data_IF_001998810400
#
_entry.id   IF_001998810400
#
_cell.length_a   1.000
_cell.length_b   1.000
_cell.length_c   1.000
_cell.angle_alpha   90.00
_cell.angle_beta   90.00
_cell.angle_gamma   90.00
#
_symmetry.space_group_name_H-M   'P 1'
#
loop_
_entity.id
_entity.type
_entity.pdbx_description
1 polymer ?
#
# COMPACT_ATOMS: atom_id res chain seq x y z
N UNK A 1 21.41 18.26 -8.62
CA UNK A 1 20.60 18.89 -8.34
C UNK A 1 19.05 18.31 -8.73
N UNK A 2 18.34 17.71 -7.55
CA UNK A 2 17.59 16.79 -6.70
C UNK A 2 16.54 17.75 -7.29
N UNK A 3 15.70 17.54 -8.70
CA UNK A 3 14.44 17.76 -9.56
C UNK A 3 13.67 17.11 -8.82
N UNK A 4 12.71 17.74 -7.79
CA UNK A 4 11.71 17.75 -6.99
C UNK A 4 10.34 18.46 -7.63
N UNK A 5 9.58 17.40 -9.04
CA UNK A 5 8.57 18.08 -9.71
C UNK A 5 7.60 17.95 -8.34
N UNK A 6 7.50 19.04 -8.22
CA UNK A 6 6.16 19.15 -7.48
C UNK A 6 4.73 18.50 -7.69
N UNK A 7 4.98 16.87 -7.66
CA UNK A 7 3.38 16.59 -7.37
C UNK A 7 2.89 16.21 -6.04
N UNK A 8 2.11 18.01 -5.58
CA UNK A 8 1.23 18.06 -4.85
C UNK A 8 0.13 17.18 -4.33
N UNK A 9 0.16 16.03 -5.33
CA UNK A 9 -0.84 15.00 -5.67
C UNK A 9 -0.14 13.77 -5.03
N UNK A 10 0.78 13.33 -4.30
CA UNK A 10 1.51 12.64 -3.33
C UNK A 10 1.29 12.97 -1.74
N UNK A 11 0.87 14.15 -2.06
CA UNK A 11 0.53 14.69 -0.34
C UNK A 11 -0.23 14.26 -0.23
N UNK A 12 -1.57 13.88 -0.62
CA UNK A 12 -2.98 13.16 -0.20
C UNK A 12 -2.71 11.97 0.24
N UNK A 13 -2.20 10.92 -0.51
CA UNK A 13 -2.37 9.80 -0.12
C UNK A 13 -1.17 9.59 1.12
N UNK A 14 -0.61 10.60 1.49
CA UNK A 14 0.51 10.49 2.75
C UNK A 14 -0.57 10.92 3.71
N UNK A 15 -1.36 11.96 3.66
CA UNK A 15 -2.44 12.20 4.52
C UNK A 15 -3.15 11.85 5.37
N UNK A 16 -3.97 10.82 4.02
CA UNK A 16 -5.18 9.82 4.68
C UNK A 16 -4.07 8.75 5.26
N UNK A 17 -2.98 8.49 4.89
CA UNK A 17 -2.36 7.40 5.38
C UNK A 17 -1.98 7.78 6.93
N UNK A 18 -1.82 8.86 7.00
CA UNK A 18 -1.29 9.08 8.23
C UNK A 18 -2.53 9.30 9.52
N UNK A 19 -3.76 9.44 8.49
CA UNK A 19 -4.80 9.69 9.45
C UNK A 19 -5.72 8.50 9.68
N UNK A 20 -5.18 7.18 8.82
CA UNK A 20 -5.42 6.36 8.94
C UNK A 20 -4.47 5.50 10.31
N UNK A 21 -3.37 5.90 9.98
CA UNK A 21 -2.76 5.28 11.30
C UNK A 21 -2.82 5.79 12.91
N UNK A 22 -3.07 6.86 12.87
CA UNK A 22 -3.65 7.46 14.27
C UNK A 22 -5.16 7.27 14.71
N UNK A 23 -5.92 6.82 13.79
CA UNK A 23 -7.28 6.13 14.32
C UNK A 23 -7.00 4.70 14.30
N UNK A 24 -5.82 4.32 14.24
CA UNK A 24 -5.50 2.57 14.90
C UNK A 24 -5.76 2.60 15.79
N UNK A 25 -4.95 3.55 16.97
CA UNK A 25 -4.77 3.63 18.47
C UNK A 25 -6.35 4.20 19.02
N UNK A 26 -7.37 3.66 18.19
CA UNK A 26 -9.27 4.50 18.42
C UNK A 26 -9.63 3.12 19.11
N UNK A 27 -9.58 2.27 20.05
CA UNK A 27 -10.50 1.56 20.39
C UNK A 27 -11.76 1.25 19.77
N UNK A 28 -12.27 1.82 18.86
CA UNK A 28 -13.86 1.35 18.24
C UNK A 28 -13.54 0.52 17.07
N UNK A 29 -14.26 -1.11 17.41
CA UNK A 29 -14.41 -1.98 16.66
C UNK A 29 -15.05 -1.66 15.01
N UNK A 30 -15.75 -0.70 14.64
CA UNK A 30 -15.89 -0.03 13.15
C UNK A 30 -14.64 0.85 12.46
N UNK A 31 -13.65 1.16 13.66
CA UNK A 31 -12.52 2.10 12.90
C UNK A 31 -11.76 1.04 12.73
N UNK A 32 -11.62 0.02 13.44
CA UNK A 32 -10.36 -1.68 13.16
C UNK A 32 -10.83 -1.39 11.55
N UNK A 33 -12.16 -1.75 11.41
CA UNK A 33 -12.85 -2.22 10.33
C UNK A 33 -12.44 -1.80 9.18
N UNK A 34 -12.42 -0.16 9.03
CA UNK A 34 -12.24 1.01 8.16
C UNK A 34 -10.89 0.64 7.92
N UNK A 35 -10.11 0.44 8.79
CA UNK A 35 -8.72 0.39 8.90
C UNK A 35 -8.13 -1.40 7.80
N UNK A 36 -8.95 -2.13 8.00
CA UNK A 36 -8.92 -3.60 7.48
C UNK A 36 -8.97 -2.64 6.11
N UNK A 37 -10.34 -2.48 5.37
CA UNK A 37 -10.67 -2.37 4.43
C UNK A 37 -9.78 -1.58 3.62
N UNK A 38 -9.26 -0.31 4.06
CA UNK A 38 -8.34 0.47 3.68
C UNK A 38 -6.79 -0.63 3.67
N UNK A 39 -6.18 -1.03 4.56
CA UNK A 39 -4.77 -1.62 4.75
C UNK A 39 -5.11 -3.18 2.74
N UNK A 40 -5.97 -3.42 3.04
CA UNK A 40 -6.58 -4.38 2.10
C UNK A 40 -6.36 -3.26 0.33
N UNK A 41 -7.29 -2.70 0.46
CA UNK A 41 -7.06 -1.46 -0.95
C UNK A 41 -5.81 -1.26 -1.55
N UNK A 42 -5.21 -0.50 -0.24
CA UNK A 42 -4.11 0.41 -0.77
C UNK A 42 -2.71 0.01 -0.43
N UNK A 43 -2.72 -1.25 0.73
CA UNK A 43 -1.07 -1.84 1.02
C UNK A 43 -1.36 -3.45 0.19
N UNK A 44 -2.13 -3.75 -0.55
CA UNK A 44 -2.32 -5.44 -0.89
C UNK A 44 -2.86 -5.19 -2.48
N UNK A 45 -4.11 -4.49 -2.72
CA UNK A 45 -4.63 -4.67 -4.18
C UNK A 45 -4.06 -3.41 -4.60
N UNK A 46 -3.33 -1.77 -4.32
CA UNK A 46 -2.67 -1.25 -5.42
C UNK A 46 -1.69 -1.79 -5.94
N UNK A 47 -0.44 -2.41 -4.77
CA UNK A 47 0.50 -2.87 -5.12
C UNK A 47 0.61 -3.90 -6.04
N UNK A 48 -0.57 -4.80 -6.30
CA UNK A 48 -0.58 -5.68 -7.01
C UNK A 48 -1.12 -5.44 -8.41
N UNK A 49 -1.82 -4.54 -8.51
CA UNK A 49 -2.21 -4.13 -9.78
C UNK A 49 -0.92 -3.34 -10.53
N UNK A 50 -0.03 -2.61 -9.60
CA UNK A 50 0.96 -1.62 -10.08
C UNK A 50 1.82 -3.07 -10.81
N UNK A 51 2.12 -3.82 -9.75
CA UNK A 51 2.72 -4.76 -10.27
C UNK A 51 2.33 -5.54 -11.53
N UNK A 52 1.26 -6.09 -11.50
CA UNK A 52 0.59 -6.38 -12.95
C UNK A 52 0.95 -5.47 -13.82
N UNK A 53 0.23 -4.26 -13.80
CA UNK A 53 0.65 -2.93 -14.71
C UNK A 53 2.16 -2.65 -15.46
N UNK A 54 3.33 -2.89 -14.32
CA UNK A 54 4.67 -2.89 -14.81
C UNK A 54 5.08 -4.39 -15.52
N UNK A 55 4.39 -5.19 -14.87
CA UNK A 55 4.38 -6.72 -16.26
C UNK A 55 4.03 -6.38 -17.61
N UNK A 56 2.29 -5.60 -17.60
CA UNK A 56 1.91 -6.05 -18.86
C UNK A 56 2.89 -4.58 -19.62
N UNK A 57 3.53 -4.33 -19.02
CA UNK A 57 4.28 -2.68 -19.83
C UNK A 57 5.39 -3.74 -20.48
N UNK A 58 6.13 -4.19 -19.63
CA UNK A 58 7.53 -4.93 -19.84
C UNK A 58 7.40 -6.12 -21.04
N UNK A 59 5.88 -6.95 -21.08
CA UNK A 59 5.40 -7.66 -21.59
C UNK A 59 5.31 -6.98 -22.95
N UNK A 60 4.99 -5.80 -23.34
CA UNK A 60 4.09 -5.36 -24.52
C UNK A 60 5.72 -4.63 -24.97
N UNK A 61 6.80 -4.82 -24.60
CA UNK A 61 7.93 -4.34 -24.78
C UNK A 61 9.18 -5.58 -24.88
N UNK A 62 8.74 -6.72 -25.29
CA UNK A 62 8.80 -8.09 -25.35
C UNK A 62 10.47 -8.55 -24.61
N UNK A 63 10.34 -7.69 -23.07
CA UNK A 63 11.26 -7.51 -22.34
C UNK A 63 12.60 -7.09 -22.55
N UNK A 64 12.42 -6.52 -23.54
CA UNK A 64 14.36 -5.41 -23.81
C UNK A 64 14.41 -4.56 -22.66
N UNK A 65 13.80 -4.04 -21.99
CA UNK A 65 14.34 -3.71 -20.73
C UNK A 65 13.24 -3.31 -19.23
N UNK A 66 13.73 -4.72 -19.02
CA UNK A 66 13.12 -5.58 -17.71
C UNK A 66 14.22 -4.25 -16.69
N UNK A 67 13.59 -3.04 -16.16
CA UNK A 67 14.02 -2.77 -15.05
C UNK A 67 13.65 -3.52 -13.62
N UNK A 68 14.70 -4.40 -12.78
CA UNK A 68 14.13 -5.28 -11.73
C UNK A 68 13.99 -3.87 -10.50
N UNK A 69 14.46 -2.72 -10.45
CA UNK A 69 14.40 -1.81 -9.00
C UNK A 69 13.04 -0.71 -9.34
N UNK A 70 11.71 -1.32 -10.53
CA UNK A 70 10.97 -0.87 -10.42
C UNK A 70 9.49 -1.77 -9.70
N UNK A 71 10.17 -2.53 -9.79
CA UNK A 71 9.03 -4.11 -8.80
C UNK A 71 9.26 -3.65 -7.68
N UNK A 72 11.20 -3.55 -6.76
CA UNK A 72 11.24 -3.31 -5.60
C UNK A 72 10.27 -2.75 -4.33
N UNK A 73 9.80 -1.39 -4.89
CA UNK A 73 8.65 -0.73 -3.97
C UNK A 73 7.61 -1.61 -3.82
N UNK A 74 6.84 -1.84 -5.48
CA UNK A 74 5.09 -2.78 -4.82
C UNK A 74 5.53 -3.62 -4.07
N UNK A 75 6.59 -4.71 -4.33
CA UNK A 75 6.78 -5.93 -3.24
C UNK A 75 7.12 -5.35 -1.56
N UNK A 76 8.01 -4.60 -1.70
CA UNK A 76 7.69 -4.06 -0.20
C UNK A 76 6.87 -3.71 0.56
N UNK A 77 5.87 -2.56 -0.38
CA UNK A 77 4.79 -2.13 -0.25
C UNK A 77 3.42 -3.37 -0.04
N UNK A 78 3.70 -4.71 -0.38
CA UNK A 78 2.64 -5.65 -0.46
C UNK A 78 2.92 -6.17 0.64
N UNK A 79 4.80 -6.52 1.30
CA UNK A 79 4.88 -7.30 2.63
C UNK A 79 4.67 -6.61 3.62
N UNK A 80 4.41 -4.81 3.54
CA UNK A 80 4.00 -4.04 4.74
C UNK A 80 2.58 -4.42 4.62
N UNK A 81 2.01 -4.27 3.66
CA UNK A 81 0.31 -4.21 3.62
C UNK A 81 0.00 -5.57 3.94
N UNK A 82 0.40 -7.17 4.42
CA UNK A 82 0.20 -8.16 4.51
C UNK A 82 0.95 -8.69 5.94
N UNK A 83 1.38 -8.07 6.91
CA UNK A 83 1.65 -7.53 8.02
C UNK A 83 1.14 -6.88 8.53
N UNK A 84 1.00 -5.37 8.30
CA UNK A 84 -0.10 -4.64 8.68
C UNK A 84 -1.83 -5.20 8.94
N UNK A 85 -1.71 -6.23 7.94
CA UNK A 85 -3.05 -6.79 8.08
C UNK A 85 -3.42 -7.74 8.74
N UNK A 86 -2.29 -9.06 9.04
CA UNK A 86 -1.93 -9.77 9.77
C UNK A 86 -2.07 -9.00 11.37
N UNK A 87 -1.43 -7.60 11.87
CA UNK A 87 -1.53 -7.32 12.77
C UNK A 87 -2.96 -6.29 13.30
N UNK A 88 -3.48 -6.22 12.38
CA UNK A 88 -4.68 -5.82 12.61
C UNK A 88 -5.97 -6.94 13.05
N UNK A 89 -5.32 -8.08 12.25
CA UNK A 89 -6.49 -9.38 12.16
C UNK A 89 -6.16 -9.92 13.90
N UNK A 90 -5.37 -9.89 14.10
CA UNK A 90 -4.82 -10.58 15.68
C UNK A 90 -5.23 -9.33 16.29
N UNK A 91 -5.17 -8.09 16.12
CA UNK A 91 -5.71 -7.05 17.62
C UNK A 91 -6.98 -7.14 17.55
N UNK A 92 -8.07 -7.23 16.66
CA UNK A 92 -8.90 -7.52 16.91
C UNK A 92 -9.58 -8.98 17.22
N UNK A 93 -9.27 -10.11 17.16
CA UNK A 93 -9.72 -11.14 17.49
C UNK A 93 -9.31 -11.21 19.20
N UNK A 94 -8.22 -10.70 19.54
CA UNK A 94 -7.38 -10.70 20.81
C UNK A 94 -8.58 -9.84 21.90
N UNK A 95 -9.57 -9.20 21.42
CA UNK A 95 -10.84 -8.67 22.46
C UNK A 95 -12.32 -9.07 22.22
N UNK A 96 -12.47 -10.62 21.22
CA UNK A 96 -13.65 -10.83 21.49
C UNK A 96 -13.74 -11.52 21.82
#
# INVERSE_FOLDING_TARGET
MLFISHDYFIIIPIIIQIFLLILIFVRYVKVKLILKIWTIIFLIIAPIMQLIGKLLKDASYDYQYININVYVVPILMLIVGILMFYFITTTIDNKS
#
